data_IF_219831801414
#
_entry.id   IF_219831801414
#
_cell.length_a   1.000
_cell.length_b   1.000
_cell.length_c   1.000
_cell.angle_alpha   90.00
_cell.angle_beta   90.00
_cell.angle_gamma   90.00
#
_symmetry.space_group_name_H-M   'P 1'
#
loop_
_entity.id
_entity.type
_entity.pdbx_description
1 polymer ?
#
# COMPACT_ATOMS: atom_id res chain seq x y z
N UNK A 1 -39.85 -26.25 -33.99
CA UNK A 1 -40.72 -25.66 -33.11
C UNK A 1 -40.59 -26.56 -32.11
N UNK A 2 -41.52 -26.77 -30.69
CA UNK A 2 -42.02 -27.36 -29.95
C UNK A 2 -41.53 -28.49 -29.95
N UNK A 3 -40.66 -28.98 -28.21
CA UNK A 3 -41.34 -30.45 -27.35
C UNK A 3 -41.07 -31.59 -27.90
N UNK A 4 -41.41 -32.84 -26.86
CA UNK A 4 -41.45 -32.41 -25.33
C UNK A 4 -41.20 -34.03 -24.57
N UNK A 5 -40.92 -33.90 -23.45
CA UNK A 5 -40.79 -34.94 -22.47
C UNK A 5 -40.30 -36.64 -23.01
N UNK A 6 -39.57 -37.50 -21.96
CA UNK A 6 -40.62 -37.69 -21.27
C UNK A 6 -39.03 -37.65 -19.70
N UNK A 7 -38.93 -38.53 -18.46
CA UNK A 7 -39.80 -38.93 -17.56
C UNK A 7 -39.01 -38.70 -16.33
N UNK A 8 -39.34 -39.71 -15.19
CA UNK A 8 -38.98 -39.57 -13.79
C UNK A 8 -38.61 -41.10 -13.44
N UNK A 9 -37.58 -41.23 -12.42
CA UNK A 9 -38.27 -42.20 -11.12
C UNK A 9 -36.92 -42.13 -10.04
N UNK A 10 -36.99 -42.41 -8.75
CA UNK A 10 -36.42 -42.29 -7.98
C UNK A 10 -36.06 -43.87 -6.85
N UNK A 11 -35.15 -43.61 -5.92
CA UNK A 11 -35.18 -44.28 -5.06
C UNK A 11 -34.02 -44.39 -3.96
N UNK A 12 -34.13 -43.80 -2.93
CA UNK A 12 -33.40 -44.23 -1.48
C UNK A 12 -31.94 -45.28 -1.43
N UNK A 13 -31.24 -44.96 -0.32
CA UNK A 13 -29.93 -46.13 -0.27
C UNK A 13 -29.24 -45.68 0.89
N UNK A 14 -29.83 -45.96 2.18
CA UNK A 14 -29.08 -45.71 3.57
C UNK A 14 -27.39 -46.01 3.72
N UNK A 15 -26.53 -46.19 4.55
CA UNK A 15 -26.72 -45.31 6.14
C UNK A 15 -25.08 -45.15 6.51
N UNK A 16 -25.05 -44.31 7.54
CA UNK A 16 -23.66 -43.73 8.06
C UNK A 16 -22.76 -44.90 9.32
N UNK A 17 -21.38 -44.69 9.44
CA UNK A 17 -21.28 -45.06 10.84
C UNK A 17 -19.81 -44.48 10.66
N UNK A 18 -19.41 -43.63 12.11
CA UNK A 18 -18.31 -42.86 12.60
C UNK A 18 -17.03 -43.37 12.84
N UNK A 19 -16.14 -43.51 13.21
CA UNK A 19 -15.36 -43.60 15.09
C UNK A 19 -14.94 -42.40 15.61
N UNK A 20 -14.54 -42.63 16.54
CA UNK A 20 -14.17 -41.89 17.51
C UNK A 20 -12.82 -41.75 18.48
N UNK A 21 -11.83 -41.48 18.33
CA UNK A 21 -11.06 -41.24 18.94
C UNK A 21 -10.90 -40.33 20.28
N UNK A 22 -10.43 -40.46 21.52
CA UNK A 22 -10.64 -39.49 22.53
C UNK A 22 -9.39 -39.25 23.01
N UNK A 23 -9.58 -38.07 23.57
CA UNK A 23 -8.28 -37.36 24.41
C UNK A 23 -8.67 -37.56 25.50
N UNK A 24 -7.43 -37.98 26.03
CA UNK A 24 -7.20 -38.49 27.81
C UNK A 24 -6.06 -37.23 28.23
N UNK A 25 -5.97 -36.74 29.62
CA UNK A 25 -5.03 -36.07 30.07
C UNK A 25 -4.00 -37.03 31.37
N UNK A 26 -3.20 -36.12 31.84
CA UNK A 26 -2.22 -36.30 32.51
C UNK A 26 -1.16 -37.40 32.80
N UNK A 27 0.05 -37.00 32.14
CA UNK A 27 1.09 -37.66 32.59
C UNK A 27 2.40 -36.19 33.07
N UNK A 28 2.45 -35.99 34.38
CA UNK A 28 3.72 -34.87 35.32
C UNK A 28 4.65 -35.78 35.57
N UNK A 29 6.07 -35.65 34.93
CA UNK A 29 7.11 -35.51 35.88
C UNK A 29 8.29 -34.52 35.41
N UNK A 30 9.20 -34.19 36.77
CA UNK A 30 10.43 -33.85 36.40
C UNK A 30 11.28 -32.99 36.17
N UNK A 31 11.62 -32.00 36.40
CA UNK A 31 12.70 -31.28 36.64
C UNK A 31 14.03 -31.64 36.89
N UNK A 32 15.27 -31.46 36.55
CA UNK A 32 15.68 -31.16 37.34
C UNK A 32 16.41 -29.47 37.66
N UNK A 33 16.98 -28.78 38.95
CA UNK A 33 17.58 -27.65 39.05
C UNK A 33 19.07 -27.95 39.05
N UNK A 34 19.76 -26.31 38.77
CA UNK A 34 20.88 -26.00 39.16
C UNK A 34 20.80 -24.51 40.11
N UNK A 35 21.56 -24.52 40.41
CA UNK A 35 21.53 -22.79 41.23
C UNK A 35 22.94 -22.52 42.30
N UNK A 36 23.44 -20.98 42.37
CA UNK A 36 24.23 -20.66 42.99
C UNK A 36 25.58 -19.95 41.59
N UNK A 37 25.57 -18.33 42.16
CA UNK A 37 25.85 -17.75 43.20
C UNK A 37 25.33 -16.38 43.12
N UNK A 38 25.81 -15.29 43.96
CA UNK A 38 25.14 -14.18 44.71
C UNK A 38 26.21 -13.03 44.22
N UNK A 39 25.93 -11.38 43.97
CA UNK A 39 25.57 -10.08 44.00
C UNK A 39 26.76 -9.96 45.35
N UNK A 40 27.53 -9.17 44.98
CA UNK A 40 27.22 -7.72 45.31
C UNK A 40 28.30 -6.46 44.28
N UNK A 41 28.49 -5.02 44.36
CA UNK A 41 26.77 -3.98 44.52
C UNK A 41 27.98 -2.80 44.29
N UNK A 42 26.82 -1.76 43.94
CA UNK A 42 27.11 0.13 44.42
C UNK A 42 28.21 0.57 43.07
N UNK A 43 27.87 1.66 42.91
CA UNK A 43 27.22 2.54 43.45
C UNK A 43 27.59 3.89 42.48
N UNK A 44 26.76 5.52 42.34
CA UNK A 44 26.18 6.18 41.49
C UNK A 44 27.26 7.41 41.92
N UNK A 45 27.71 8.52 41.09
CA UNK A 45 27.69 9.80 40.81
C UNK A 45 27.47 10.55 39.85
N UNK A 46 27.14 11.86 40.06
CA UNK A 46 26.43 12.57 39.17
C UNK A 46 27.43 14.03 38.87
N UNK A 47 26.84 14.78 38.03
CA UNK A 47 27.65 16.19 37.71
C UNK A 47 27.94 16.03 35.65
N UNK A 48 28.36 17.44 35.20
CA UNK A 48 27.61 18.65 34.84
C UNK A 48 28.54 19.41 33.98
N UNK A 49 28.03 19.66 32.45
CA UNK A 49 28.23 20.77 32.11
C UNK A 49 29.23 21.14 31.35
N UNK A 50 29.11 21.69 29.79
CA UNK A 50 29.91 22.76 29.36
C UNK A 50 31.06 21.80 28.09
N UNK A 51 30.81 21.94 27.10
CA UNK A 51 30.59 22.97 25.45
C UNK A 51 32.37 23.54 25.16
N UNK A 52 32.80 23.09 24.28
CA UNK A 52 33.55 24.20 23.34
C UNK A 52 33.62 23.61 21.92
N UNK A 53 33.61 24.32 20.46
CA UNK A 53 34.08 24.29 19.54
C UNK A 53 34.70 25.21 18.85
N UNK A 54 35.88 24.88 18.46
CA UNK A 54 36.18 25.28 16.65
C UNK A 54 37.32 23.90 16.36
N UNK A 55 37.07 24.14 14.68
CA UNK A 55 36.47 24.66 13.58
C UNK A 55 36.03 24.25 12.60
N UNK A 56 37.31 24.12 11.36
CA UNK A 56 37.66 23.84 10.27
C UNK A 56 39.01 23.05 9.48
N UNK A 57 39.26 22.30 8.45
CA UNK A 57 40.40 21.98 7.47
C UNK A 57 40.70 20.60 7.72
N UNK A 58 41.24 20.01 6.71
CA UNK A 58 40.96 20.30 5.58
C UNK A 58 41.49 18.70 4.36
N UNK A 59 40.81 19.16 3.21
CA UNK A 59 40.82 17.70 1.76
C UNK A 59 42.27 16.87 1.75
N UNK A 60 42.20 15.77 1.87
CA UNK A 60 42.77 14.91 1.85
C UNK A 60 42.77 13.45 0.85
N UNK A 61 42.96 12.37 -0.13
CA UNK A 61 42.70 11.62 -0.84
C UNK A 61 43.37 10.21 -0.59
N UNK A 62 42.40 9.22 -0.22
CA UNK A 62 42.96 8.06 -1.08
C UNK A 62 42.33 7.06 -0.60
N UNK A 63 42.35 5.68 -1.47
CA UNK A 63 41.48 4.52 -1.44
C UNK A 63 42.19 3.38 -1.18
N UNK A 64 42.15 2.27 -0.62
CA UNK A 64 42.44 0.96 -1.22
C UNK A 64 41.76 -0.02 -1.39
N UNK A 65 41.51 -0.88 -2.41
CA UNK A 65 40.38 -1.94 -2.57
C UNK A 65 40.80 -3.02 -1.86
N UNK A 66 40.30 -4.45 -2.37
CA UNK A 66 39.67 -5.74 -2.24
C UNK A 66 38.76 -5.98 -0.45
N UNK A 67 38.29 -7.18 -0.51
CA UNK A 67 38.24 -7.52 -1.42
C UNK A 67 36.68 -8.60 -1.40
N UNK A 68 36.17 -9.64 -2.10
CA UNK A 68 34.74 -9.77 -2.52
C UNK A 68 34.18 -10.39 -1.45
N UNK A 69 32.71 -10.63 -2.21
CA UNK A 69 32.00 -11.37 -0.39
C UNK A 69 30.48 -11.85 -0.94
N UNK A 70 29.44 -11.18 -1.49
CA UNK A 70 28.28 -11.31 -1.98
C UNK A 70 27.32 -11.03 -2.67
N UNK A 71 26.72 -11.50 -3.52
CA UNK A 71 25.93 -11.26 -4.72
C UNK A 71 24.71 -11.25 -4.56
N UNK A 72 23.77 -10.00 -4.11
CA UNK A 72 22.45 -9.48 -3.47
C UNK A 72 22.03 -9.35 -5.31
N UNK A 73 20.99 -10.53 -4.90
CA UNK A 73 20.06 -10.35 -6.85
C UNK A 73 19.61 -8.96 -6.76
N UNK A 74 19.32 -8.58 -8.19
CA UNK A 74 19.01 -7.10 -8.74
C UNK A 74 17.56 -6.68 -8.38
N UNK A 75 17.29 -5.14 -7.67
CA UNK A 75 16.79 -4.55 -7.23
C UNK A 75 15.84 -4.07 -7.77
N UNK A 76 14.24 -4.43 -7.66
CA UNK A 76 13.01 -4.29 -8.30
C UNK A 76 13.41 -2.83 -7.81
N UNK A 77 11.91 -2.06 -8.69
CA UNK A 77 12.22 -0.82 -8.90
C UNK A 77 11.07 -0.31 -7.98
N UNK A 78 11.22 -0.37 -6.83
CA UNK A 78 10.47 -0.19 -5.59
C UNK A 78 11.20 1.00 -5.34
N UNK A 79 10.12 2.24 -4.41
CA UNK A 79 9.98 3.11 -4.28
C UNK A 79 8.94 3.83 -3.38
N UNK A 80 9.57 4.88 -1.90
CA UNK A 80 8.61 5.16 -1.37
C UNK A 80 7.47 6.00 -2.17
N UNK A 81 6.25 5.73 -1.71
CA UNK A 81 5.29 6.34 -2.14
C UNK A 81 5.36 7.71 -1.91
N UNK A 82 5.27 8.64 -2.96
CA UNK A 82 4.94 10.14 -2.06
C UNK A 82 3.51 10.42 -1.41
N UNK A 83 3.56 11.53 -0.65
CA UNK A 83 3.17 11.68 0.60
C UNK A 83 1.52 11.46 0.22
N UNK A 84 1.12 11.56 1.16
CA UNK A 84 -0.88 10.48 0.89
C UNK A 84 -1.69 11.07 -0.36
N UNK A 85 -2.25 9.88 -1.29
CA UNK A 85 -3.32 10.99 -2.09
C UNK A 85 -4.63 11.17 -1.43
N UNK A 86 -5.66 11.91 -2.03
CA UNK A 86 -6.66 12.46 -1.69
C UNK A 86 -7.73 11.21 -1.87
N UNK A 87 -8.51 10.59 -0.30
CA UNK A 87 -10.21 10.07 -1.15
C UNK A 87 -10.36 11.27 -1.48
N UNK A 88 -11.18 10.62 -3.05
CA UNK A 88 -12.17 12.14 -3.51
C UNK A 88 -13.37 11.82 -2.77
N UNK A 89 -14.17 12.54 -1.85
CA UNK A 89 -15.47 12.76 -2.00
C UNK A 89 -15.95 13.68 -2.83
N UNK A 90 -16.98 12.36 -3.88
CA UNK A 90 -17.69 13.00 -4.79
C UNK A 90 -18.26 14.38 -4.77
N UNK A 91 -18.14 15.81 -5.32
CA UNK A 91 -18.71 16.69 -4.87
C UNK A 91 -19.32 17.15 -6.22
N UNK A 92 -20.64 16.20 -6.54
CA UNK A 92 -21.60 16.73 -7.53
C UNK A 92 -23.02 15.49 -6.76
N UNK A 93 -23.70 16.95 -6.61
CA UNK A 93 -25.30 17.04 -6.83
C UNK A 93 -25.65 16.64 -8.21
N UNK A 94 -26.71 16.17 -8.29
CA UNK A 94 -26.97 15.87 -9.97
C UNK A 94 -27.65 16.94 -10.60
N UNK A 95 -27.86 17.77 -10.23
CA UNK A 95 -28.39 19.30 -10.60
C UNK A 95 -27.84 19.99 -11.07
N UNK A 96 -26.26 20.40 -10.38
CA UNK A 96 -24.96 21.40 -11.03
C UNK A 96 -24.67 21.20 -12.19
N UNK A 97 -24.92 22.16 -13.18
CA UNK A 97 -24.42 22.57 -14.66
C UNK A 97 -22.97 23.18 -14.13
N UNK A 98 -21.89 22.14 -14.78
CA UNK A 98 -20.36 22.18 -14.92
C UNK A 98 -19.95 22.76 -15.63
N UNK A 99 -19.29 24.33 -14.69
CA UNK A 99 -18.76 25.87 -14.98
C UNK A 99 -17.43 25.84 -14.84
N UNK A 100 -16.83 26.71 -16.03
CA UNK A 100 -15.07 26.90 -15.55
C UNK A 100 -15.01 27.71 -14.42
N UNK A 101 -13.56 27.37 -13.59
CA UNK A 101 -13.74 28.12 -12.59
C UNK A 101 -13.41 29.34 -12.84
N UNK A 102 -13.97 30.59 -13.13
CA UNK A 102 -12.94 31.95 -13.23
C UNK A 102 -12.40 32.89 -12.50
N UNK A 103 -11.63 31.63 -11.43
CA UNK A 103 -10.39 32.04 -10.24
C UNK A 103 -8.98 31.66 -11.52
N UNK A 104 -9.66 30.97 -12.66
CA UNK A 104 -8.43 30.67 -13.84
C UNK A 104 -8.45 31.71 -14.58
N UNK A 105 -8.97 32.67 -14.72
CA UNK A 105 -9.46 33.69 -15.59
C UNK A 105 -9.00 33.58 -17.10
N UNK A 106 -9.22 32.32 -17.46
CA UNK A 106 -9.24 31.90 -19.21
C UNK A 106 -10.94 32.72 -19.73
N UNK A 107 -10.61 33.71 -20.40
CA UNK A 107 -11.55 34.18 -21.20
C UNK A 107 -12.35 33.48 -21.96
N UNK A 108 -13.70 33.38 -22.16
CA UNK A 108 -14.26 32.38 -23.23
C UNK A 108 -13.68 30.91 -23.33
N UNK A 109 -13.56 30.43 -22.37
CA UNK A 109 -13.27 29.38 -22.46
C UNK A 109 -14.38 28.31 -21.83
N UNK A 110 -14.81 27.25 -22.44
CA UNK A 110 -15.43 26.08 -22.09
C UNK A 110 -15.28 25.08 -21.25
N UNK A 111 -15.87 23.91 -20.87
CA UNK A 111 -15.13 22.82 -20.05
C UNK A 111 -14.74 21.83 -21.62
N UNK A 112 -13.66 21.65 -21.97
CA UNK A 112 -13.34 20.34 -22.96
C UNK A 112 -14.30 18.50 -22.60
N UNK A 113 -14.58 18.37 -22.86
CA UNK A 113 -15.51 17.23 -23.45
C UNK A 113 -14.27 16.08 -23.64
N UNK A 114 -14.63 14.79 -22.93
CA UNK A 114 -13.34 13.81 -22.61
C UNK A 114 -14.01 12.76 -23.72
N UNK A 115 -12.53 12.99 -24.68
CA UNK A 115 -12.41 12.29 -25.92
C UNK A 115 -13.72 10.84 -26.14
N UNK A 116 -13.80 10.10 -25.12
CA UNK A 116 -14.24 8.66 -24.60
C UNK A 116 -15.97 9.16 -24.23
N UNK A 117 -16.48 10.03 -24.26
CA UNK A 117 -17.58 10.35 -24.47
C UNK A 117 -18.38 10.86 -22.56
N UNK A 118 -17.51 10.52 -21.72
CA UNK A 118 -17.32 10.75 -20.44
C UNK A 118 -18.40 11.63 -19.90
N UNK A 119 -18.37 13.18 -20.57
CA UNK A 119 -19.13 14.33 -20.48
C UNK A 119 -17.43 15.23 -19.61
N UNK A 120 -17.97 16.43 -19.49
CA UNK A 120 -16.98 17.70 -19.35
C UNK A 120 -15.91 17.12 -18.44
N UNK A 121 -14.16 17.13 -18.87
CA UNK A 121 -12.97 17.10 -18.04
C UNK A 121 -13.14 18.00 -16.57
N UNK A 122 -13.74 17.75 -15.76
CA UNK A 122 -13.92 18.17 -14.60
C UNK A 122 -13.81 17.05 -13.24
N UNK A 123 -12.85 17.86 -11.98
CA UNK A 123 -12.90 17.26 -11.25
C UNK A 123 -12.47 18.04 -9.73
N UNK A 124 -13.78 17.58 -8.96
CA UNK A 124 -13.36 18.50 -7.41
C UNK A 124 -12.89 17.39 -6.38
N UNK A 125 -11.67 17.19 -5.88
CA UNK A 125 -11.47 16.30 -4.64
C UNK A 125 -11.13 17.07 -3.52
N UNK A 126 -11.50 16.37 -2.27
CA UNK A 126 -11.75 16.92 -0.62
C UNK A 126 -10.94 15.94 0.38
N UNK A 127 -9.78 16.65 0.98
CA UNK A 127 -8.60 15.59 1.91
C UNK A 127 -9.18 16.38 3.04
N UNK A 128 -10.00 15.68 3.79
CA UNK A 128 -10.34 15.71 5.51
C UNK A 128 -9.39 14.48 6.34
N UNK A 129 -7.84 14.86 7.00
CA UNK A 129 -8.00 14.04 8.25
C UNK A 129 -7.79 14.87 9.68
N UNK A 130 -8.59 15.10 10.55
CA UNK A 130 -8.72 15.51 11.67
C UNK A 130 -7.43 15.52 11.99
N UNK A 131 -6.98 14.04 12.45
CA UNK A 131 -5.60 13.72 13.25
C UNK A 131 -4.45 14.27 13.12
N UNK A 132 -4.25 15.17 11.98
CA UNK A 132 -3.01 15.44 11.44
C UNK A 132 -3.36 17.00 10.90
N UNK A 133 -4.50 17.56 11.56
CA UNK A 133 -4.96 19.11 10.75
C UNK A 133 -4.68 19.34 9.86
N UNK A 134 -4.99 17.98 8.90
CA UNK A 134 -5.10 18.27 6.94
C UNK A 134 -6.52 18.40 6.57
N UNK A 135 -6.80 19.62 6.36
CA UNK A 135 -7.93 19.97 5.72
C UNK A 135 -7.27 20.44 3.99
N UNK A 136 -7.77 20.13 3.20
CA UNK A 136 -7.35 20.46 2.02
C UNK A 136 -8.69 20.37 0.78
N UNK A 137 -8.50 21.05 -0.07
CA UNK A 137 -8.52 20.62 -1.66
C UNK A 137 -8.09 20.53 -2.96
N UNK A 138 -8.39 20.04 -3.97
CA UNK A 138 -7.74 20.19 -5.13
C UNK A 138 -9.18 20.55 -6.70
N UNK A 139 -9.14 20.88 -7.33
CA UNK A 139 -9.71 21.29 -8.07
C UNK A 139 -8.88 20.80 -9.75
N UNK A 140 -9.45 20.20 -10.78
CA UNK A 140 -9.18 20.22 -11.93
C UNK A 140 -9.86 20.44 -13.25
N UNK A 141 -9.70 21.35 -13.82
CA UNK A 141 -10.45 21.77 -15.18
C UNK A 141 -9.87 21.15 -16.03
N UNK A 142 -9.88 20.96 -17.67
CA UNK A 142 -9.95 21.16 -18.93
C UNK A 142 -10.98 22.04 -19.46
N UNK A 143 -10.08 23.00 -20.29
CA UNK A 143 -10.46 23.94 -20.89
C UNK A 143 -10.31 24.64 -22.46
N UNK A 144 -11.12 24.80 -22.69
CA UNK A 144 -10.91 25.30 -24.30
C UNK A 144 -11.42 26.41 -24.38
N UNK A 145 -10.52 27.13 -25.42
CA UNK A 145 -11.08 28.58 -26.24
C UNK A 145 -10.47 28.40 -27.43
N UNK A 146 -10.69 29.60 -28.42
CA UNK A 146 -9.74 29.74 -29.48
C UNK A 146 -8.62 30.16 -29.33
N UNK A 147 -7.61 30.16 -28.23
CA UNK A 147 -6.46 29.51 -28.65
C UNK A 147 -5.62 28.38 -27.94
N UNK A 148 -6.46 27.40 -27.69
CA UNK A 148 -6.17 26.34 -27.50
C UNK A 148 -6.88 25.71 -26.31
N UNK A 149 -6.78 24.26 -25.82
CA UNK A 149 -7.00 23.70 -24.66
C UNK A 149 -5.89 24.32 -23.54
N UNK A 150 -6.26 24.23 -22.21
CA UNK A 150 -5.55 24.45 -21.14
C UNK A 150 -5.98 23.31 -20.31
N UNK A 151 -4.53 22.83 -19.26
CA UNK A 151 -5.26 21.87 -17.93
C UNK A 151 -5.10 23.09 -16.86
N UNK A 152 -6.04 23.22 -15.96
CA UNK A 152 -6.18 23.94 -15.04
C UNK A 152 -6.33 23.37 -13.56
N UNK A 153 -5.26 23.70 -12.75
CA UNK A 153 -5.40 23.17 -10.95
C UNK A 153 -5.29 24.31 -10.45
N UNK A 154 -6.15 24.00 -9.21
CA UNK A 154 -5.97 24.95 -8.10
C UNK A 154 -5.70 23.77 -6.74
N UNK A 155 -5.56 24.70 -5.70
CA UNK A 155 -5.49 23.45 -4.82
C UNK A 155 -5.10 24.81 -3.29
N UNK A 156 -5.42 23.88 -1.91
CA UNK A 156 -4.88 24.51 -0.88
C UNK A 156 -6.12 24.17 0.28
N UNK A 157 -6.06 24.84 1.43
CA UNK A 157 -6.56 24.55 2.71
C UNK A 157 -8.59 25.00 1.99
N UNK A 158 -9.62 24.10 2.29
CA UNK A 158 -11.00 24.49 1.79
C UNK A 158 -11.44 26.34 2.49
N UNK A 159 -11.71 26.75 1.91
CA UNK A 159 -12.23 28.51 2.32
C UNK A 159 -11.04 29.38 2.20
N UNK A 160 -9.96 28.71 1.51
CA UNK A 160 -8.98 29.62 1.36
C UNK A 160 -8.63 29.62 -0.47
N UNK A 161 -8.31 30.63 -1.24
CA UNK A 161 -7.92 30.61 -2.70
C UNK A 161 -7.64 29.77 -2.99
N UNK A 162 -6.19 29.40 -2.59
CA UNK A 162 -5.00 28.22 -2.66
C UNK A 162 -4.03 29.54 -3.52
N UNK A 163 -3.07 27.95 -4.39
CA UNK A 163 -2.13 27.97 -5.13
C UNK A 163 -3.00 27.65 -6.21
N UNK A 164 -2.57 28.18 -7.37
CA UNK A 164 -3.35 27.83 -9.05
C UNK A 164 -1.93 27.59 -9.78
N UNK A 165 -1.84 26.78 -11.01
CA UNK A 165 -1.22 26.24 -12.19
C UNK A 165 -2.15 26.24 -13.69
N UNK A 166 -1.69 26.66 -14.31
CA UNK A 166 -2.34 26.70 -15.88
C UNK A 166 -1.28 25.43 -16.91
N UNK A 167 -1.50 24.98 -16.94
CA UNK A 167 -0.42 24.52 -18.03
C UNK A 167 -1.53 24.46 -19.45
N UNK A 168 -0.38 25.17 -20.75
CA UNK A 168 -1.52 25.21 -21.70
C UNK A 168 -0.80 26.81 -22.54
N UNK A 169 -1.30 27.44 -23.69
CA UNK A 169 -2.16 26.24 -24.90
C UNK A 169 -1.50 25.02 -25.01
N UNK A 170 -2.61 23.98 -25.67
CA UNK A 170 -1.67 22.85 -26.26
C UNK A 170 -3.32 22.20 -27.05
N UNK A 171 -2.60 21.51 -27.78
CA UNK A 171 -4.04 20.58 -28.48
C UNK A 171 -4.87 19.93 -27.48
N UNK A 172 -6.04 20.05 -28.18
CA UNK A 172 -7.73 18.89 -26.92
C UNK A 172 -7.06 17.72 -26.33
N UNK A 173 -6.39 16.77 -27.84
CA UNK A 173 -6.23 15.41 -27.21
C UNK A 173 -5.07 15.14 -26.02
N UNK A 174 -3.90 15.96 -26.15
CA UNK A 174 -3.23 15.77 -24.52
C UNK A 174 -3.37 16.52 -23.77
N UNK A 175 -4.35 17.99 -24.08
CA UNK A 175 -5.03 18.47 -22.83
C UNK A 175 -5.77 17.45 -21.86
N UNK A 176 -6.80 17.04 -22.85
CA UNK A 176 -7.49 15.25 -22.09
C UNK A 176 -6.54 14.42 -21.50
N UNK A 177 -5.74 14.22 -22.14
CA UNK A 177 -4.85 13.02 -21.64
C UNK A 177 -4.10 13.73 -20.27
N UNK A 178 -3.60 14.57 -20.34
CA UNK A 178 -2.97 14.87 -19.39
C UNK A 178 -4.06 15.80 -18.00
N UNK A 179 -5.00 15.84 -18.76
CA UNK A 179 -6.28 15.56 -17.38
C UNK A 179 -6.49 14.62 -17.15
N UNK A 180 -6.52 13.60 -17.52
CA UNK A 180 -6.70 11.78 -17.08
C UNK A 180 -5.50 11.49 -16.21
N UNK A 181 -4.17 11.58 -16.66
CA UNK A 181 -3.05 11.57 -16.35
C UNK A 181 -3.41 12.29 -14.48
N UNK A 182 -3.33 13.49 -14.46
CA UNK A 182 -3.43 14.59 -13.29
C UNK A 182 -4.56 13.64 -11.87
N UNK A 183 -5.72 13.27 -13.14
CA UNK A 183 -6.87 12.30 -12.19
C UNK A 183 -6.52 11.63 -11.60
N UNK A 184 -6.24 10.09 -12.50
CA UNK A 184 -5.82 9.26 -11.96
C UNK A 184 -4.57 8.93 -11.03
N UNK A 185 -3.75 9.88 -11.14
CA UNK A 185 -2.48 9.97 -10.60
C UNK A 185 -3.19 11.07 -8.92
N UNK A 186 -4.49 11.63 -9.17
CA UNK A 186 -4.46 12.22 -7.43
C UNK A 186 -5.70 11.59 -7.07
N UNK A 187 -6.29 10.48 -7.49
CA UNK A 187 -7.67 9.70 -7.53
C UNK A 187 -7.71 8.37 -7.45
N UNK A 188 -6.45 7.74 -8.54
CA UNK A 188 -6.21 6.41 -8.86
C UNK A 188 -7.08 5.52 -9.49
N UNK A 189 -8.13 6.13 -9.52
CA UNK A 189 -9.66 5.86 -10.78
C UNK A 189 -9.43 6.03 -11.92
N UNK A 190 -10.06 5.74 -13.12
CA UNK A 190 -9.87 6.48 -14.48
C UNK A 190 -10.82 7.29 -14.47
N UNK A 191 -11.14 8.36 -14.99
CA UNK A 191 -12.04 9.19 -15.37
C UNK A 191 -13.45 8.85 -15.83
N UNK A 192 -14.12 7.40 -16.02
CA UNK A 192 -14.90 6.95 -16.31
C UNK A 192 -15.83 6.84 -14.99
N UNK A 193 -14.70 5.80 -13.86
CA UNK A 193 -14.78 5.24 -12.95
C UNK A 193 -15.23 6.42 -11.32
N UNK A 194 -14.73 7.76 -11.96
CA UNK A 194 -14.87 9.01 -11.32
C UNK A 194 -15.61 9.18 -9.98
N UNK A 195 -16.83 8.37 -9.73
CA UNK A 195 -18.03 8.92 -9.18
C UNK A 195 -18.18 7.31 -8.11
N UNK A 196 -16.81 6.59 -8.23
CA UNK A 196 -16.58 5.04 -7.35
C UNK A 196 -15.76 5.65 -6.43
N UNK A 197 -15.61 5.18 -5.26
CA UNK A 197 -14.86 5.04 -3.89
C UNK A 197 -13.10 5.15 -4.26
N UNK A 198 -12.98 6.56 -4.63
CA UNK A 198 -11.70 6.98 -4.58
C UNK A 198 -10.67 6.49 -3.21
N UNK A 199 -10.67 5.62 -2.93
CA UNK A 199 -9.75 5.15 -1.34
C UNK A 199 -8.46 5.35 -2.22
N UNK A 200 -7.85 6.18 -1.82
CA UNK A 200 -6.11 6.47 -1.54
C UNK A 200 -5.46 5.39 -1.25
N UNK A 201 -4.27 5.02 -1.57
CA UNK A 201 -3.44 3.45 -1.23
C UNK A 201 -3.57 3.38 0.48
N UNK A 202 -3.21 4.35 1.14
CA UNK A 202 -3.51 3.77 2.53
C UNK A 202 -4.93 3.62 2.94
N UNK A 203 -5.91 4.69 2.31
CA UNK A 203 -7.48 4.73 3.19
C UNK A 203 -7.90 2.82 2.18
N UNK A 204 -7.20 2.55 1.15
CA UNK A 204 -7.24 1.14 0.74
C UNK A 204 -6.38 0.33 1.35
N UNK A 205 -5.55 0.21 1.78
CA UNK A 205 -4.79 -0.38 2.69
C UNK A 205 -6.08 -0.90 4.30
N UNK A 206 -6.40 0.56 4.46
CA UNK A 206 -6.80 0.63 6.07
C UNK A 206 -8.26 -0.11 6.12
N UNK A 207 -8.90 -0.05 4.56
CA UNK A 207 -10.50 -0.77 4.56
C UNK A 207 -9.85 -2.37 4.69
N UNK A 208 -9.41 -2.78 3.66
CA UNK A 208 -8.86 -4.18 3.64
C UNK A 208 -8.83 -4.82 4.70
N UNK A 209 -7.32 -3.80 5.61
CA UNK A 209 -7.28 -4.73 6.86
C UNK A 209 -8.38 -5.03 7.73
N UNK A 210 -8.63 -3.51 7.85
CA UNK A 210 -10.25 -3.86 8.71
C UNK A 210 -11.27 -5.37 8.36
N UNK A 211 -11.49 -5.10 7.19
CA UNK A 211 -12.38 -6.29 6.58
C UNK A 211 -11.54 -7.48 6.68
N UNK A 212 -10.62 -7.60 6.64
CA UNK A 212 -10.24 -8.70 7.21
C UNK A 212 -9.42 -9.53 8.84
N UNK A 213 -9.78 -8.45 9.27
CA UNK A 213 -9.28 -8.73 10.85
C UNK A 213 -8.23 -8.48 11.78
N UNK A 214 -7.18 -7.88 10.74
CA UNK A 214 -5.82 -7.38 10.58
C UNK A 214 -5.85 -6.91 12.25
N UNK A 215 -4.82 -7.51 13.14
CA UNK A 215 -4.35 -6.80 14.30
C UNK A 215 -3.81 -5.57 14.52
N UNK A 216 -2.95 -5.13 15.24
CA UNK A 216 -2.42 -3.74 15.36
C UNK A 216 -1.39 -3.48 16.70
N UNK A 217 -0.50 -3.31 16.59
CA UNK A 217 1.02 -3.19 17.39
C UNK A 217 2.02 -1.66 17.16
N UNK A 218 2.80 -2.43 17.89
CA UNK A 218 4.43 -1.44 17.50
C UNK A 218 4.74 -1.46 16.20
N UNK A 219 4.88 -2.55 15.82
CA UNK A 219 4.96 -2.62 13.97
C UNK A 219 3.82 -3.48 13.61
N UNK A 220 3.78 -2.78 12.46
CA UNK A 220 2.84 -3.66 11.31
C UNK A 220 3.03 -3.70 9.83
N UNK A 221 3.46 -4.71 8.97
CA UNK A 221 3.74 -4.78 7.98
C UNK A 221 2.49 -4.76 7.21
N UNK A 222 2.14 -4.31 5.86
CA UNK A 222 0.77 -5.24 5.31
C UNK A 222 0.98 -4.97 3.79
N UNK A 223 1.26 -6.12 2.95
CA UNK A 223 0.82 -6.58 1.39
C UNK A 223 -0.90 -6.11 0.75
N UNK A 224 -1.11 -5.14 -0.23
CA UNK A 224 -1.74 -5.78 -1.12
C UNK A 224 -1.64 -5.57 -3.11
N UNK A 225 -2.27 -5.96 -3.01
CA UNK A 225 -2.09 -6.26 -5.07
C UNK A 225 -3.90 -5.91 -5.17
N UNK A 226 -3.80 -5.84 -6.87
CA UNK A 226 -5.19 -5.90 -7.39
C UNK A 226 -4.92 -6.78 -8.36
N UNK A 227 -5.85 -7.91 -8.34
CA UNK A 227 -6.28 -8.78 -9.48
C UNK A 227 -6.85 -8.14 -10.76
N UNK A 228 -7.27 -8.37 -11.60
CA UNK A 228 -7.10 -7.99 -13.25
C UNK A 228 -8.50 -8.93 -13.82
N UNK A 229 -9.63 -8.46 -13.75
CA UNK A 229 -10.95 -9.17 -14.19
C UNK A 229 -10.47 -9.80 -15.93
N UNK A 230 -10.71 -11.13 -16.04
CA UNK A 230 -10.40 -11.85 -16.96
C UNK A 230 -9.32 -12.31 -17.17
N UNK A 231 -7.78 -11.77 -16.29
CA UNK A 231 -7.15 -12.62 -16.02
C UNK A 231 -6.71 -13.40 -14.29
N UNK A 232 -6.49 -14.51 -14.79
CA UNK A 232 -6.04 -15.45 -13.71
C UNK A 232 -5.06 -14.81 -12.12
N UNK A 233 -5.91 -14.75 -11.32
CA UNK A 233 -5.00 -13.74 -9.82
C UNK A 233 -4.01 -14.73 -9.80
N UNK A 234 -3.09 -13.77 -9.63
CA UNK A 234 -1.45 -13.81 -8.97
C UNK A 234 -1.64 -14.36 -7.42
N UNK A 235 -0.68 -14.28 -6.44
CA UNK A 235 -0.62 -15.48 -5.27
C UNK A 235 0.75 -14.96 -4.57
N UNK A 236 0.55 -13.08 -4.15
CA UNK A 236 1.52 -12.44 -3.61
C UNK A 236 1.88 -12.41 -2.19
N UNK A 237 2.71 -13.30 -1.62
CA UNK A 237 3.18 -13.53 -0.13
C UNK A 237 4.06 -12.49 0.62
N UNK A 238 3.71 -11.77 1.44
CA UNK A 238 4.30 -10.78 2.46
C UNK A 238 5.43 -11.73 2.94
N UNK A 239 7.17 -11.15 2.51
CA UNK A 239 8.25 -11.75 3.24
C UNK A 239 8.54 -10.94 4.43
N UNK A 240 8.52 -11.10 5.69
CA UNK A 240 9.51 -10.23 6.82
C UNK A 240 10.88 -10.88 7.58
N UNK A 241 12.11 -10.76 7.20
CA UNK A 241 13.23 -10.66 7.89
C UNK A 241 13.14 -10.04 9.26
N UNK A 242 12.63 -10.58 10.50
CA UNK A 242 12.73 -9.69 11.82
C UNK A 242 14.26 -9.85 12.10
N UNK A 243 14.39 -8.85 13.42
CA UNK A 243 15.42 -9.12 14.04
C UNK A 243 16.14 -10.23 14.80
N UNK A 244 15.08 -11.26 15.25
CA UNK A 244 15.90 -12.32 15.59
C UNK A 244 16.70 -13.56 14.51
N UNK A 245 16.76 -12.91 13.12
CA UNK A 245 17.15 -13.75 12.35
C UNK A 245 16.08 -14.66 11.29
N UNK A 246 15.27 -14.70 11.90
CA UNK A 246 13.57 -15.78 11.73
C UNK A 246 13.01 -14.77 10.42
N UNK A 247 12.61 -15.57 9.65
CA UNK A 247 11.82 -14.97 8.21
C UNK A 247 9.91 -15.42 8.47
N UNK A 248 9.32 -14.84 8.53
CA UNK A 248 8.08 -14.66 8.84
C UNK A 248 7.11 -14.55 7.12
N UNK A 249 6.18 -15.82 6.62
CA UNK A 249 6.00 -15.80 5.58
C UNK A 249 4.52 -17.09 5.75
N UNK A 250 3.73 -17.39 4.71
CA UNK A 250 3.58 -18.61 4.93
C UNK A 250 3.47 -20.00 5.63
N UNK A 251 4.80 -20.33 5.38
CA UNK A 251 4.99 -21.98 5.92
C UNK A 251 5.06 -20.91 7.54
N UNK A 252 6.30 -20.20 7.62
CA UNK A 252 6.42 -19.78 9.04
C UNK A 252 6.02 -18.43 9.51
N UNK A 253 4.49 -18.74 10.14
CA UNK A 253 3.52 -17.38 10.86
C UNK A 253 4.18 -17.01 11.85
N UNK A 254 4.80 -17.26 12.34
CA UNK A 254 5.29 -16.73 13.93
C UNK A 254 6.69 -16.98 13.97
N UNK A 255 7.19 -15.72 14.59
CA UNK A 255 9.08 -15.82 15.27
C UNK A 255 8.89 -15.78 16.52
N UNK A 256 9.81 -16.18 16.97
CA UNK A 256 10.37 -16.28 18.76
C UNK A 256 10.20 -14.55 18.93
N UNK A 257 10.62 -13.66 18.73
CA UNK A 257 10.69 -12.63 18.89
C UNK A 257 9.06 -11.48 18.75
N UNK A 258 7.97 -12.45 18.40
CA UNK A 258 6.34 -12.41 18.72
C UNK A 258 6.28 -11.61 17.44
N UNK A 259 6.25 -11.67 16.54
CA UNK A 259 5.72 -11.36 15.17
C UNK A 259 4.84 -12.15 14.34
N UNK A 260 4.01 -11.87 13.81
CA UNK A 260 2.55 -13.02 13.52
C UNK A 260 2.18 -12.59 12.81
N UNK A 261 1.68 -13.64 11.37
CA UNK A 261 1.09 -13.32 9.92
C UNK A 261 -0.28 -13.47 10.66
N UNK A 262 -0.79 -12.58 10.71
CA UNK A 262 -2.07 -13.02 11.38
C UNK A 262 -3.27 -12.25 10.46
N UNK A 263 -2.99 -12.31 8.91
CA UNK A 263 -3.69 -12.07 8.04
C UNK A 263 -2.75 -12.80 6.86
N UNK A 264 -3.43 -13.63 6.23
CA UNK A 264 -3.11 -14.39 4.77
C UNK A 264 -4.59 -14.50 3.56
N UNK A 265 -4.51 -13.85 2.83
CA UNK A 265 -6.03 -13.90 1.72
C UNK A 265 -5.57 -13.52 0.55
N UNK A 266 -5.70 -15.40 0.32
CA UNK A 266 -4.79 -15.71 -0.96
C UNK A 266 -5.30 -15.20 -2.00
N UNK A 267 -4.84 -15.57 -3.44
CA UNK A 267 -4.83 -15.24 -4.90
C UNK A 267 -6.59 -14.88 -5.14
N UNK A 268 -7.69 -15.79 -4.29
CA UNK A 268 -9.44 -15.91 -4.56
C UNK A 268 -9.61 -14.82 -4.08
N UNK A 269 -9.53 -13.62 -3.16
CA UNK A 269 -10.39 -12.76 -2.60
C UNK A 269 -10.07 -11.56 -3.93
N UNK A 270 -11.44 -11.05 -3.61
CA UNK A 270 -11.74 -9.94 -4.22
C UNK A 270 -11.08 -8.46 -4.01
N UNK A 271 -10.45 -8.42 -2.94
CA UNK A 271 -9.58 -7.56 -2.27
C UNK A 271 -8.27 -7.83 -1.95
N UNK A 272 -7.50 -8.78 -2.12
CA UNK A 272 -6.52 -9.54 -1.51
C UNK A 272 -5.51 -8.59 -0.40
N UNK A 273 -5.04 -8.68 0.10
CA UNK A 273 -4.56 -8.33 1.58
C UNK A 273 -3.72 -9.69 2.47
N UNK A 274 -2.46 -9.16 3.12
CA UNK A 274 -1.66 -9.48 3.99
C UNK A 274 -1.16 -8.42 5.15
N UNK A 275 -1.03 -9.26 6.45
CA UNK A 275 -0.42 -8.07 7.43
C UNK A 275 0.25 -9.55 8.22
N UNK A 276 1.54 -8.71 8.49
CA UNK A 276 2.66 -9.64 9.48
C UNK A 276 2.60 -8.05 10.95
N UNK A 277 2.18 -8.66 12.32
CA UNK A 277 2.56 -7.39 13.16
C UNK A 277 3.37 -8.26 14.03
N UNK A 278 3.85 -7.21 15.20
CA UNK A 278 4.09 -7.06 16.36
C UNK A 278 3.85 -6.52 17.39
N UNK A 279 2.98 -6.95 18.44
CA UNK A 279 2.20 -6.39 19.42
C UNK A 279 3.09 -5.63 20.23
N UNK A 280 4.43 -5.93 20.33
CA UNK A 280 5.82 -5.07 20.62
C UNK A 280 6.50 -5.75 19.37
N UNK A 281 7.46 -4.97 19.73
CA UNK A 281 8.86 -5.19 18.18
C UNK A 281 10.05 -4.59 18.69
N UNK A 282 11.08 -5.90 18.29
CA UNK A 282 12.36 -6.21 19.42
C UNK A 282 13.15 -4.78 18.42
N UNK A 283 13.78 -4.64 18.99
CA UNK A 283 14.77 -3.51 18.03
C UNK A 283 15.49 -4.05 17.17
N UNK A 284 16.18 -3.67 16.37
CA UNK A 284 17.46 -3.91 15.28
C UNK A 284 16.58 -3.82 14.01
N UNK A 285 17.27 -4.13 12.96
CA UNK A 285 17.36 -4.61 11.33
C UNK A 285 15.22 -5.69 10.91
N UNK A 286 15.12 -4.68 10.30
CA UNK A 286 13.76 -5.50 9.68
C UNK A 286 14.22 -5.43 7.86
N UNK A 287 13.73 -6.39 7.51
CA UNK A 287 14.01 -6.45 5.40
C UNK A 287 12.59 -7.00 5.06
N UNK A 288 11.99 -6.14 4.16
CA UNK A 288 10.77 -6.55 3.88
C UNK A 288 10.57 -6.80 2.45
N UNK A 289 9.96 -8.10 2.37
CA UNK A 289 10.29 -8.41 0.66
C UNK A 289 8.47 -8.56 -0.03
N UNK A 290 8.46 -9.12 -1.10
CA UNK A 290 7.43 -9.43 -1.84
C UNK A 290 7.81 -10.65 -2.77
N UNK A 291 6.90 -11.63 -2.41
CA UNK A 291 7.10 -13.07 -3.47
C UNK A 291 6.09 -13.33 -4.27
N UNK A 292 6.31 -14.16 -5.78
CA UNK A 292 5.06 -14.25 -6.20
C UNK A 292 5.12 -15.96 -5.90
N UNK A 293 4.35 -16.15 -5.25
CA UNK A 293 4.06 -17.56 -5.39
C UNK A 293 3.79 -18.75 -6.10
N UNK A 294 2.74 -17.70 -7.02
CA UNK A 294 1.69 -18.93 -7.89
C UNK A 294 1.53 -17.74 -8.82
N UNK A 295 2.99 -17.14 -9.83
CA UNK A 295 3.35 -16.27 -10.92
C UNK A 295 2.75 -17.02 -11.70
N UNK A 296 1.29 -16.94 -12.50
CA UNK A 296 0.72 -17.88 -13.47
C UNK A 296 0.58 -17.28 -14.60
N UNK A 297 1.48 -16.39 -15.13
CA UNK A 297 1.33 -15.31 -15.99
C UNK A 297 2.92 -14.56 -16.46
N UNK A 298 3.35 -14.25 -17.82
CA UNK A 298 4.02 -13.36 -17.95
C UNK A 298 4.40 -11.64 -17.09
N UNK A 299 3.84 -11.23 -16.70
CA UNK A 299 3.52 -10.11 -16.44
C UNK A 299 3.44 -9.33 -15.18
N UNK A 300 4.71 -8.25 -15.60
CA UNK A 300 5.12 -8.28 -13.76
C UNK A 300 3.90 -7.34 -13.28
N UNK A 301 3.14 -8.08 -11.85
CA UNK A 301 2.73 -7.74 -10.86
C UNK A 301 2.76 -6.79 -9.87
N UNK A 302 1.82 -5.27 -10.37
CA UNK A 302 1.94 -4.52 -9.13
C UNK A 302 1.65 -4.82 -8.18
N UNK A 303 1.89 -3.70 -6.82
CA UNK A 303 1.88 -4.06 -5.34
C UNK A 303 2.31 -2.84 -4.38
N UNK A 304 1.16 -2.97 -3.59
CA UNK A 304 1.78 -1.50 -2.25
C UNK A 304 2.16 -1.92 -0.97
N UNK A 305 2.38 -2.14 -0.36
CA UNK A 305 3.04 -2.14 1.19
C UNK A 305 3.23 -1.08 1.80
N UNK A 306 2.69 -1.19 2.88
CA UNK A 306 2.26 -0.09 4.22
C UNK A 306 3.32 -0.86 5.49
N UNK A 307 4.71 0.38 5.90
CA UNK A 307 5.32 0.00 7.07
C UNK A 307 4.77 0.67 8.09
N UNK A 308 4.41 0.51 9.00
CA UNK A 308 3.64 1.14 10.13
C UNK A 308 4.48 0.86 11.67
N UNK A 309 4.73 2.03 12.42
CA UNK A 309 5.61 1.81 13.38
C UNK A 309 5.29 3.04 13.84
N UNK A 310 4.24 2.21 15.44
CA UNK A 310 3.86 3.32 16.70
C UNK A 310 2.82 4.56 15.85
N UNK A 311 2.32 3.43 14.85
CA UNK A 311 0.86 4.29 14.44
C UNK A 311 1.35 5.31 13.16
N UNK A 312 2.60 5.53 12.76
CA UNK A 312 2.42 6.52 11.66
C UNK A 312 3.07 5.40 10.34
N UNK A 313 2.40 5.58 9.29
CA UNK A 313 2.72 4.50 8.04
C UNK A 313 3.57 5.08 6.82
N UNK A 314 4.37 4.36 6.04
CA UNK A 314 5.05 4.83 5.11
C UNK A 314 4.47 3.55 3.89
N UNK A 315 4.19 4.21 3.15
CA UNK A 315 3.69 3.30 2.03
C UNK A 315 4.78 3.14 0.80
N UNK A 316 4.96 1.80 0.00
CA UNK A 316 5.93 1.84 -0.56
C UNK A 316 5.32 1.53 -1.79
N UNK A 317 5.26 1.61 -3.13
CA UNK A 317 4.76 1.73 -4.47
C UNK A 317 5.99 0.20 -5.33
N UNK A 318 5.73 -0.85 -5.81
CA UNK A 318 6.56 -1.52 -6.11
C UNK A 318 5.55 -2.71 -7.61
N UNK A 319 6.90 -3.69 -7.77
CA UNK A 319 6.30 -4.51 -8.75
C UNK A 319 7.27 -5.58 -8.85
N UNK A 320 6.48 -6.84 -8.50
CA UNK A 320 7.37 -8.24 -8.77
C UNK A 320 6.75 -8.99 -10.26
N UNK A 321 8.19 -9.92 -10.51
CA UNK A 321 8.26 -10.52 -11.86
C UNK A 321 7.26 -11.85 -11.96
N UNK A 322 7.43 -12.22 -12.81
CA UNK A 322 7.03 -14.13 -13.39
C UNK A 322 7.56 -15.24 -12.78
N UNK A 323 6.98 -16.27 -12.34
CA UNK A 323 7.83 -17.10 -12.08
C UNK A 323 9.29 -17.46 -12.64
N UNK A 324 9.30 -17.40 -14.25
CA UNK A 324 10.47 -18.05 -14.99
C UNK A 324 11.89 -17.03 -14.93
N UNK A 325 11.03 -15.07 -13.52
CA UNK A 325 12.31 -14.04 -13.80
C UNK A 325 13.13 -14.37 -12.15
N UNK A 326 14.12 -13.95 -12.33
CA UNK A 326 15.40 -13.81 -11.30
C UNK A 326 14.62 -12.58 -9.98
N UNK A 327 13.46 -12.21 -10.61
CA UNK A 327 12.39 -11.35 -9.86
C UNK A 327 11.46 -11.42 -9.46
N UNK A 328 11.21 -13.11 -9.23
CA UNK A 328 9.54 -13.37 -8.42
C UNK A 328 9.69 -13.17 -6.67
N UNK A 329 11.11 -12.80 -6.23
CA UNK A 329 11.05 -12.31 -4.82
C UNK A 329 11.76 -11.00 -5.08
N UNK A 330 11.30 -9.95 -4.84
CA UNK A 330 11.73 -8.33 -4.12
C UNK A 330 11.73 -7.83 -2.81
N UNK A 331 13.04 -7.27 -2.73
CA UNK A 331 13.03 -6.37 -1.36
C UNK A 331 12.16 -5.14 -1.94
N UNK A 332 11.42 -4.97 -0.98
CA UNK A 332 10.68 -3.21 -0.40
C UNK A 332 11.44 -2.55 0.04
N UNK A 333 11.97 -3.20 1.02
CA UNK A 333 12.62 -1.65 2.22
C UNK A 333 13.01 -2.57 3.23
N UNK A 334 14.06 -1.91 3.88
CA UNK A 334 14.62 -2.28 5.43
C UNK A 334 14.57 -1.35 6.13
N UNK A 335 14.36 -1.52 7.49
CA UNK A 335 13.86 -0.38 8.24
C UNK A 335 15.10 -1.04 9.60
N UNK A 336 14.65 0.38 10.48
CA UNK A 336 15.33 -0.32 12.01
C UNK A 336 14.66 0.37 13.27
N UNK A 337 14.25 -0.55 14.58
CA UNK A 337 13.61 0.19 15.35
C UNK A 337 14.87 0.20 16.57
#
# INVERSE_FOLDING_TARGET
MRFSRRLQFAARGSRPRTPTSRYDPDVESARPQSKITKRPAKAASTRKAKHVKPEKASQGRSAPQTTAGSRVPAEGNVTPSPAPRAPVVPSGSATDTPVVDTIFGIKGGELLQSPAGHGPLEASMNYIDPRVNSDKFYVIQAISNAQGSFVCLRWGRRGAKGQMKIEGPMDSAKAAKKFEEKFKAKTGLSFADRDADALDGKYKMEKRLREAGAGKGEVAVSLMWDNVPGVKANDLDLHVKAPSGEEIYYMHKRSACGGELDVDRMQDAPEPVENIVWKRAPHGQYAVYVNNFSASHSDPTPFKVSVAINGSSQMFDGTVGSCESDKRKVLVTKFSL
#
